data_IF_340863187840
#
_entry.id   IF_340863187840
#
_cell.length_a   1.000
_cell.length_b   1.000
_cell.length_c   1.000
_cell.angle_alpha   90.00
_cell.angle_beta   90.00
_cell.angle_gamma   90.00
#
_symmetry.space_group_name_H-M   'P 1'
#
loop_
_entity.id
_entity.type
_entity.pdbx_description
1 polymer ?
#
# COMPACT_ATOMS: atom_id res chain seq x y z
N UNK A 1 19.78 -22.07 -11.24
CA UNK A 1 18.51 -22.67 -11.50
C UNK A 1 17.72 -22.23 -12.17
N UNK A 2 17.36 -23.30 -13.36
CA UNK A 2 16.17 -22.70 -14.66
C UNK A 2 15.12 -22.49 -14.24
N UNK A 3 13.91 -21.38 -13.96
CA UNK A 3 12.64 -21.79 -12.92
C UNK A 3 12.10 -22.38 -13.79
N UNK A 4 11.31 -23.09 -13.03
CA UNK A 4 9.88 -23.97 -13.36
C UNK A 4 9.27 -23.87 -14.26
N UNK A 5 9.01 -24.29 -15.28
CA UNK A 5 7.79 -24.11 -16.30
C UNK A 5 6.43 -23.77 -15.55
N UNK A 6 5.92 -22.71 -16.20
CA UNK A 6 4.49 -22.81 -15.52
C UNK A 6 3.21 -23.42 -15.32
N UNK A 7 3.04 -24.05 -14.96
CA UNK A 7 1.60 -25.22 -15.14
C UNK A 7 0.38 -24.42 -15.44
N UNK A 8 -0.77 -25.28 -15.43
CA UNK A 8 -1.92 -24.61 -15.92
C UNK A 8 -2.62 -23.29 -14.95
N UNK A 9 -2.29 -23.47 -13.59
CA UNK A 9 -2.74 -22.71 -12.35
C UNK A 9 -1.73 -21.36 -12.32
N UNK A 10 -0.72 -21.67 -12.43
CA UNK A 10 0.59 -20.35 -12.79
C UNK A 10 0.22 -19.37 -14.25
N UNK A 11 -0.12 -20.12 -14.84
CA UNK A 11 -0.49 -19.43 -16.22
C UNK A 11 -1.58 -18.39 -16.10
N UNK A 12 -2.53 -18.87 -15.10
CA UNK A 12 -3.55 -17.72 -14.98
C UNK A 12 -3.35 -17.07 -14.11
N UNK A 13 -2.25 -17.07 -13.15
CA UNK A 13 -1.47 -15.77 -11.70
C UNK A 13 -1.25 -14.71 -12.49
N UNK A 14 -0.62 -14.82 -14.28
CA UNK A 14 -0.09 -14.15 -14.59
C UNK A 14 -0.29 -13.02 -14.80
N UNK A 15 0.50 -11.78 -15.14
CA UNK A 15 0.26 -10.67 -14.95
C UNK A 15 0.19 -9.65 -13.73
N UNK A 16 0.10 -8.03 -13.76
CA UNK A 16 0.23 -7.17 -12.57
C UNK A 16 -1.11 -7.61 -12.09
N UNK A 17 -1.31 -7.35 -10.64
CA UNK A 17 -2.44 -7.49 -9.27
C UNK A 17 -2.03 -6.09 -8.75
N UNK A 18 -3.50 -5.72 -8.09
CA UNK A 18 -2.82 -4.28 -7.16
C UNK A 18 -4.35 -4.96 -6.04
N UNK A 19 -3.50 -4.97 -5.05
CA UNK A 19 -3.87 -5.23 -3.52
C UNK A 19 -4.80 -3.65 -2.96
N UNK A 20 -5.85 -4.61 -3.19
CA UNK A 20 -7.22 -4.45 -2.81
C UNK A 20 -7.60 -4.20 -1.52
N UNK A 21 -7.08 -5.08 -0.46
CA UNK A 21 -7.15 -5.47 0.73
C UNK A 21 -6.33 -5.99 1.18
N UNK A 22 -6.04 -6.07 2.69
CA UNK A 22 -4.76 -6.25 3.52
C UNK A 22 -5.38 -6.42 4.39
N UNK A 23 -5.30 -7.26 5.23
CA UNK A 23 -5.10 -7.68 6.39
C UNK A 23 -4.21 -8.66 7.20
N UNK A 24 -3.57 -8.57 8.06
CA UNK A 24 -2.50 -9.16 8.83
C UNK A 24 -2.71 -9.38 10.33
N UNK A 25 -3.08 -10.62 10.96
CA UNK A 25 -3.19 -11.01 12.28
C UNK A 25 -4.53 -9.94 12.91
N UNK A 26 -5.82 -10.21 11.67
CA UNK A 26 -6.78 -9.91 11.93
C UNK A 26 -7.02 -8.70 12.22
N UNK A 27 -5.97 -7.78 11.89
CA UNK A 27 -5.75 -6.54 12.06
C UNK A 27 -5.65 -5.84 10.74
N UNK A 28 -6.53 -4.76 9.97
CA UNK A 28 -6.49 -4.24 8.56
C UNK A 28 -5.67 -3.47 8.54
N UNK A 29 -4.73 -3.79 7.49
CA UNK A 29 -3.61 -2.54 7.05
C UNK A 29 -3.89 -2.21 5.89
N UNK A 30 -2.79 -0.80 5.55
CA UNK A 30 -2.94 -0.59 4.44
C UNK A 30 -2.82 -1.07 2.98
N UNK A 31 -3.91 -1.05 2.46
CA UNK A 31 -3.94 -1.92 1.19
C UNK A 31 -3.04 -1.10 -0.44
N UNK A 32 -1.60 -1.07 0.23
CA UNK A 32 -0.69 -0.04 -0.89
C UNK A 32 0.40 -1.63 -1.08
N UNK A 33 0.02 -1.65 -2.72
CA UNK A 33 1.03 -2.38 -3.34
C UNK A 33 0.48 -2.99 -4.30
N UNK A 34 1.47 -4.01 -4.96
CA UNK A 34 1.50 -4.96 -6.39
C UNK A 34 1.92 -5.76 -6.38
N UNK A 35 1.91 -7.00 -7.35
CA UNK A 35 2.33 -8.26 -7.26
C UNK A 35 2.16 -7.72 -8.93
N UNK A 36 3.62 -8.44 -9.22
CA UNK A 36 3.78 -8.61 -10.65
C UNK A 36 4.17 -10.42 -10.65
N UNK A 37 3.36 -11.18 -11.69
CA UNK A 37 3.67 -12.67 -11.70
C UNK A 37 4.01 -12.87 -13.37
N UNK A 38 5.12 -13.19 -13.69
CA UNK A 38 5.79 -12.99 -15.09
C UNK A 38 6.52 -14.85 -15.12
N UNK A 39 6.08 -15.49 -15.68
CA UNK A 39 6.51 -16.81 -15.57
C UNK A 39 6.50 -17.46 -14.10
N UNK A 40 7.45 -18.05 -13.99
CA UNK A 40 7.77 -18.88 -12.44
C UNK A 40 7.95 -17.61 -11.39
N UNK A 41 8.31 -16.31 -11.62
CA UNK A 41 8.30 -15.03 -11.03
C UNK A 41 7.67 -13.94 -10.36
N UNK A 42 7.76 -13.79 -8.80
CA UNK A 42 7.06 -12.62 -8.64
C UNK A 42 7.48 -11.10 -8.62
N UNK A 43 7.34 -10.14 -8.79
CA UNK A 43 7.94 -8.92 -7.89
C UNK A 43 7.05 -8.19 -7.01
N UNK A 44 7.19 -8.12 -6.07
CA UNK A 44 5.96 -7.77 -5.01
C UNK A 44 6.53 -5.90 -4.82
N UNK A 45 5.73 -4.82 -4.22
CA UNK A 45 5.93 -3.88 -3.88
C UNK A 45 4.48 -3.95 -2.71
N UNK A 46 5.48 -3.94 -1.52
CA UNK A 46 4.25 -3.99 -0.33
C UNK A 46 5.16 -3.20 0.76
N UNK A 47 3.98 -2.31 1.18
CA UNK A 47 4.67 -1.50 3.06
C UNK A 47 5.80 -0.74 2.38
N UNK A 48 6.57 -0.03 1.15
CA UNK A 48 7.33 0.29 0.97
C UNK A 48 8.73 -0.10 0.53
N UNK A 49 8.90 -1.73 0.51
CA UNK A 49 9.61 -2.05 0.46
C UNK A 49 9.29 -3.41 -0.96
N UNK A 50 10.49 -3.21 -1.64
CA UNK A 50 10.55 -4.49 -2.96
C UNK A 50 11.05 -5.40 -2.42
N UNK A 51 10.22 -6.46 -2.54
CA UNK A 51 10.43 -8.12 -3.06
C UNK A 51 10.35 -8.90 -4.30
N UNK A 52 11.44 -9.89 -4.31
CA UNK A 52 11.52 -10.78 -5.29
C UNK A 52 11.74 -11.84 -5.23
N UNK A 53 11.18 -13.05 -6.46
CA UNK A 53 11.40 -14.72 -6.11
C UNK A 53 10.92 -15.19 -6.80
N UNK A 54 10.85 -16.39 -6.59
CA UNK A 54 10.19 -17.44 -7.68
C UNK A 54 8.58 -18.11 -6.48
N UNK A 55 7.73 -17.99 -7.37
CA UNK A 55 6.43 -18.85 -7.19
C UNK A 55 5.90 -19.60 -8.04
N UNK A 56 5.35 -20.92 -7.10
CA UNK A 56 4.83 -21.77 -7.74
C UNK A 56 3.53 -22.00 -7.11
N UNK A 57 2.45 -22.47 -8.03
CA UNK A 57 0.89 -22.15 -7.79
C UNK A 57 0.47 -23.30 -8.42
N UNK A 58 0.08 -24.61 -7.40
CA UNK A 58 -1.06 -25.93 -7.81
C UNK A 58 -2.15 -26.10 -6.74
N UNK A 59 -3.07 -26.58 -7.51
CA UNK A 59 -4.36 -26.61 -6.58
C UNK A 59 -4.93 -26.03 -5.73
N UNK A 60 -4.99 -24.51 -5.63
CA UNK A 60 -5.00 -23.51 -4.92
C UNK A 60 -3.95 -23.44 -3.72
N UNK A 61 -2.63 -24.41 -3.72
CA UNK A 61 -1.69 -23.75 -2.79
C UNK A 61 -0.53 -22.65 -4.02
N UNK A 62 0.14 -22.01 -2.84
CA UNK A 62 0.80 -20.95 -3.19
C UNK A 62 2.13 -21.05 -2.67
N UNK A 63 3.31 -20.89 -3.22
CA UNK A 63 4.50 -20.96 -2.44
C UNK A 63 5.80 -19.89 -3.16
N UNK A 64 5.87 -19.03 -2.32
CA UNK A 64 6.49 -17.17 -2.89
C UNK A 64 7.82 -17.94 -2.21
N UNK A 65 9.36 -18.30 -2.66
CA UNK A 65 10.51 -17.90 -2.25
C UNK A 65 11.18 -16.81 -2.59
N UNK A 66 11.40 -15.96 -1.84
CA UNK A 66 12.09 -14.71 -1.69
C UNK A 66 13.43 -15.51 -2.16
N UNK A 67 14.33 -14.13 -3.28
CA UNK A 67 15.23 -13.79 -3.61
C UNK A 67 15.76 -12.67 -3.55
N UNK A 68 15.44 -11.68 -2.86
CA UNK A 68 15.47 -10.09 -2.77
C UNK A 68 14.72 -9.67 -2.11
N UNK A 69 15.03 -8.46 -1.35
CA UNK A 69 14.15 -7.49 -0.56
C UNK A 69 14.47 -7.93 1.46
N UNK A 70 13.66 -7.70 2.09
CA UNK A 70 13.84 -8.24 3.47
C UNK A 70 13.68 -9.23 4.01
N UNK A 71 12.92 -10.16 3.01
CA UNK A 71 12.31 -11.31 3.32
C UNK A 71 13.53 -12.57 2.44
N UNK A 72 14.17 -11.91 1.96
CA UNK A 72 15.71 -12.78 1.02
C UNK A 72 15.92 -14.12 1.83
N UNK A 73 15.54 -15.54 1.05
CA UNK A 73 15.95 -16.73 1.83
C UNK A 73 14.80 -17.46 2.47
N UNK A 74 13.58 -16.59 2.92
CA UNK A 74 12.51 -17.23 3.50
C UNK A 74 11.14 -17.98 2.23
N UNK A 75 10.92 -18.94 2.67
CA UNK A 75 9.56 -18.89 2.11
C UNK A 75 8.12 -18.86 2.69
N UNK A 76 7.22 -18.33 1.85
CA UNK A 76 6.20 -17.74 2.73
C UNK A 76 5.00 -19.01 2.08
N UNK A 77 4.34 -19.53 2.85
CA UNK A 77 3.10 -20.88 2.23
C UNK A 77 1.83 -20.16 2.23
N UNK A 78 0.92 -20.24 1.38
CA UNK A 78 0.09 -19.71 1.03
C UNK A 78 -1.18 -21.11 0.17
N UNK A 79 -1.82 -20.26 0.49
CA UNK A 79 -3.14 -20.90 -0.55
C UNK A 79 -3.59 -19.69 -1.70
N UNK A 80 -4.12 -19.77 -2.50
CA UNK A 80 -4.81 -18.71 -3.25
C UNK A 80 -6.41 -19.48 -4.01
N UNK A 81 -7.04 -17.96 -4.33
CA UNK A 81 -8.60 -18.33 -4.64
C UNK A 81 -8.54 -17.54 -6.00
N UNK A 82 -8.82 -17.76 -7.40
CA UNK A 82 -9.24 -16.94 -8.32
C UNK A 82 -10.72 -16.66 -9.10
N UNK A 83 -11.08 -15.80 -8.79
CA UNK A 83 -12.13 -15.52 -9.80
C UNK A 83 -12.73 -14.35 -10.60
N UNK A 84 -12.51 -14.64 -11.78
CA UNK A 84 -12.16 -13.78 -12.95
C UNK A 84 -11.02 -12.59 -12.68
N UNK A 85 -11.21 -11.33 -12.66
CA UNK A 85 -10.26 -10.77 -12.01
C UNK A 85 -9.69 -10.41 -10.62
N UNK A 86 -10.31 -11.38 -9.75
CA UNK A 86 -10.30 -11.40 -8.30
C UNK A 86 -9.26 -12.12 -8.08
N UNK A 87 -7.89 -12.14 -6.88
CA UNK A 87 -7.40 -12.95 -6.84
C UNK A 87 -7.20 -12.58 -5.28
N UNK A 88 -7.64 -13.75 -4.72
CA UNK A 88 -7.49 -13.50 -2.87
C UNK A 88 -6.39 -14.81 -2.87
N UNK A 89 -5.66 -14.15 -1.68
CA UNK A 89 -4.74 -14.86 -1.18
C UNK A 89 -4.47 -14.60 0.67
N UNK A 90 -3.82 -15.83 1.00
CA UNK A 90 -3.76 -16.17 2.08
C UNK A 90 -2.12 -16.83 2.52
N UNK A 91 -1.65 -15.71 3.48
CA UNK A 91 -0.30 -16.16 3.06
C UNK A 91 0.43 -16.39 5.00
N UNK A 92 1.09 -17.51 4.97
CA UNK A 92 1.89 -17.45 6.25
C UNK A 92 3.09 -16.43 6.40
N UNK A 93 3.20 -15.64 6.80
CA UNK A 93 4.14 -14.50 7.18
C UNK A 93 5.39 -15.18 8.23
N UNK A 94 4.55 -15.10 9.41
CA UNK A 94 5.42 -15.74 10.26
C UNK A 94 4.95 -17.04 10.74
N UNK A 95 4.12 -17.70 10.16
CA UNK A 95 3.50 -18.98 10.79
C UNK A 95 4.21 -20.43 10.41
N UNK A 96 4.66 -21.69 10.37
CA UNK A 96 5.89 -22.18 10.18
C UNK A 96 4.48 -23.34 9.30
N UNK A 97 3.09 -23.21 9.43
CA UNK A 97 1.98 -24.27 8.58
C UNK A 97 1.07 -23.28 7.66
N UNK A 98 0.99 -23.91 6.45
CA UNK A 98 0.09 -23.25 5.44
C UNK A 98 -0.96 -23.16 5.92
N UNK A 99 -2.45 -22.02 5.39
CA UNK A 99 -3.28 -21.50 5.75
C UNK A 99 -4.14 -22.77 5.11
N UNK A 100 -5.19 -23.19 5.90
CA UNK A 100 -6.37 -24.09 5.11
C UNK A 100 -7.43 -23.18 5.10
N UNK A 101 -7.40 -21.53 5.38
CA UNK A 101 -8.35 -21.17 4.97
C UNK A 101 -8.75 -19.17 4.58
N UNK A 102 -8.96 -19.15 4.03
CA UNK A 102 -9.02 -17.08 4.04
C UNK A 102 -9.40 -16.59 5.11
N UNK A 103 -8.67 -16.55 6.02
CA UNK A 103 -9.08 -16.17 6.88
C UNK A 103 -7.51 -15.61 8.42
N UNK A 104 -7.89 -14.51 8.63
CA UNK A 104 -6.80 -14.22 9.65
C UNK A 104 -7.17 -14.01 11.35
N UNK A 105 -6.60 -13.99 12.09
CA UNK A 105 -6.77 -13.74 13.49
C UNK A 105 -5.57 -13.41 14.02
N UNK A 106 -5.95 -12.58 15.48
CA UNK A 106 -4.48 -12.14 15.97
C UNK A 106 -3.75 -13.19 16.38
N UNK A 107 -2.53 -13.11 16.52
CA UNK A 107 -1.29 -13.76 16.70
C UNK A 107 -0.88 -14.95 15.49
N UNK A 108 -2.24 -15.24 14.77
CA UNK A 108 -2.03 -15.86 13.65
C UNK A 108 -0.29 -16.32 13.07
N UNK A 109 0.02 -15.20 12.17
CA UNK A 109 1.11 -15.33 11.89
C UNK A 109 0.62 -15.17 10.06
N UNK A 110 -0.52 -14.66 9.76
CA UNK A 110 -1.06 -14.60 8.67
C UNK A 110 -1.60 -13.41 8.34
N UNK A 111 -1.37 -13.41 6.71
CA UNK A 111 -2.14 -12.14 5.89
C UNK A 111 -3.01 -12.64 4.81
N UNK A 112 -3.77 -11.79 4.65
CA UNK A 112 -4.82 -11.86 3.75
C UNK A 112 -5.10 -10.36 2.89
N UNK A 113 -5.21 -11.22 1.27
CA UNK A 113 -5.23 -10.42 0.65
C UNK A 113 -5.98 -10.30 -0.61
N UNK A 114 -6.60 -9.39 -0.59
CA UNK A 114 -7.58 -9.46 -2.00
C UNK A 114 -6.93 -8.61 -3.23
N UNK A 115 -6.62 -8.92 -4.00
CA UNK A 115 -6.01 -8.41 -5.72
C UNK A 115 -6.84 -7.93 -5.90
N UNK A 116 -7.02 -6.90 -7.19
CA UNK A 116 -8.05 -7.14 -8.71
C UNK A 116 -6.37 -6.96 -9.86
N UNK A 117 -6.87 -7.39 -10.81
CA UNK A 117 -6.20 -8.02 -12.04
C UNK A 117 -6.03 -6.31 -12.69
N UNK A 118 -4.76 -5.59 -13.06
CA UNK A 118 -4.21 -4.45 -13.59
C UNK A 118 -5.27 -4.40 -14.55
N UNK A 119 -5.69 -3.24 -14.97
CA UNK A 119 -6.45 -3.19 -16.51
C UNK A 119 -7.56 -3.85 -16.72
N UNK A 120 -8.74 -4.57 -15.56
CA UNK A 120 -9.58 -4.89 -15.48
C UNK A 120 -10.78 -3.84 -15.22
N UNK A 121 -11.87 -3.67 -15.51
CA UNK A 121 -13.04 -2.82 -15.07
C UNK A 121 -13.12 -3.04 -14.05
N UNK A 122 -13.21 -4.36 -12.63
CA UNK A 122 -12.76 -4.46 -11.35
C UNK A 122 -11.84 -3.42 -10.61
N UNK A 123 -10.73 -3.61 -11.24
CA UNK A 123 -9.07 -2.68 -10.89
C UNK A 123 -9.46 -1.12 -10.88
N UNK A 124 -10.38 -0.66 -12.16
CA UNK A 124 -10.77 0.78 -12.32
C UNK A 124 -12.12 1.09 -11.49
N UNK A 125 -12.84 0.53 -10.65
CA UNK A 125 -12.95 0.92 -9.68
C UNK A 125 -12.36 1.03 -8.04
N UNK A 126 -11.35 0.13 -8.15
CA UNK A 126 -10.80 -0.10 -6.77
C UNK A 126 -9.59 1.27 -6.97
N UNK A 127 -9.38 2.20 -8.19
CA UNK A 127 -8.82 3.51 -8.15
C UNK A 127 -7.38 3.56 -8.72
N UNK A 128 -6.95 3.85 -9.24
CA UNK A 128 -5.93 4.05 -9.95
C UNK A 128 -5.53 3.96 -12.20
N UNK A 129 -5.73 4.69 -12.77
CA UNK A 129 -5.57 4.98 -13.75
C UNK A 129 -4.42 5.70 -13.59
N UNK A 130 -3.54 4.93 -14.37
CA UNK A 130 -1.85 6.05 -13.75
C UNK A 130 -2.46 7.52 -14.81
N UNK A 131 -2.07 8.42 -13.48
CA UNK A 131 -2.14 10.23 -13.70
C UNK A 131 -0.59 10.18 -14.23
N UNK A 132 -0.83 10.92 -15.36
CA UNK A 132 0.62 12.29 -15.20
C UNK A 132 0.70 13.15 -14.18
N UNK A 133 1.96 13.31 -13.62
CA UNK A 133 2.29 14.60 -12.71
C UNK A 133 1.77 15.83 -13.12
N UNK A 134 1.66 16.63 -12.84
CA UNK A 134 1.19 17.99 -12.52
C UNK A 134 2.56 18.59 -13.93
N UNK A 135 2.62 19.49 -15.00
CA UNK A 135 3.74 20.00 -15.29
C UNK A 135 4.54 20.88 -14.12
N UNK A 136 3.45 21.73 -13.01
CA UNK A 136 3.73 22.25 -12.45
C UNK A 136 3.44 22.38 -10.51
N UNK A 137 4.59 21.98 -9.47
CA UNK A 137 3.87 22.13 -8.34
C UNK A 137 3.86 23.38 -7.75
N UNK A 138 2.75 23.26 -7.07
CA UNK A 138 2.56 24.71 -6.05
C UNK A 138 3.70 24.91 -4.79
N UNK A 139 4.74 25.62 -4.95
CA UNK A 139 5.92 25.32 -3.20
C UNK A 139 5.10 25.39 -2.43
N UNK A 140 5.11 24.58 -1.32
CA UNK A 140 4.43 24.47 -0.11
C UNK A 140 6.00 24.56 1.12
N UNK A 141 6.46 25.51 1.32
CA UNK A 141 7.72 25.20 2.11
C UNK A 141 6.94 24.99 3.91
N UNK A 142 6.08 25.54 3.76
CA UNK A 142 4.89 25.58 5.08
C UNK A 142 4.77 24.04 5.49
N UNK A 143 5.00 22.73 4.39
CA UNK A 143 4.55 21.65 4.96
C UNK A 143 6.19 20.90 4.51
N UNK A 144 6.54 21.16 3.88
CA UNK A 144 8.41 21.04 3.98
C UNK A 144 8.65 21.04 5.19
N UNK A 145 10.57 19.76 5.16
CA UNK A 145 11.04 19.94 6.51
C UNK A 145 10.74 18.39 7.13
N UNK A 146 11.03 17.70 8.70
CA UNK A 146 10.64 16.66 9.01
C UNK A 146 9.62 16.96 10.29
N UNK A 147 8.91 15.80 10.59
CA UNK A 147 7.61 15.61 11.34
C UNK A 147 7.63 14.19 11.79
N UNK A 148 7.49 14.51 13.05
CA UNK A 148 6.84 13.54 14.01
C UNK A 148 5.20 12.97 13.86
N UNK A 149 5.16 11.75 13.44
CA UNK A 149 3.92 11.56 13.65
C UNK A 149 3.62 11.35 15.37
N UNK A 150 1.55 11.75 15.38
CA UNK A 150 0.96 12.59 16.90
C UNK A 150 0.16 10.99 16.73
N UNK A 151 -0.51 11.34 15.87
CA UNK A 151 -1.97 10.34 15.79
C UNK A 151 -1.84 9.86 13.99
N UNK A 152 -2.46 8.93 13.81
CA UNK A 152 -2.87 8.23 13.01
C UNK A 152 -3.67 7.18 13.04
N UNK A 153 -5.22 7.36 11.91
CA UNK A 153 -5.94 6.62 12.00
C UNK A 153 -6.27 6.41 10.58
N UNK A 154 -6.46 4.79 9.83
CA UNK A 154 -6.67 4.20 8.22
C UNK A 154 -8.35 3.61 8.41
N UNK A 155 -8.98 4.03 7.55
CA UNK A 155 -10.44 3.01 7.52
C UNK A 155 -11.51 3.26 8.61
N UNK A 156 -11.00 4.74 9.65
CA UNK A 156 -11.81 4.76 10.83
C UNK A 156 -10.67 4.38 12.40
N UNK A 157 -10.03 3.69 11.90
CA UNK A 157 -9.54 2.66 12.61
C UNK A 157 -8.13 3.36 13.12
N UNK A 158 -7.94 3.79 14.74
CA UNK A 158 -6.33 4.40 14.99
C UNK A 158 -5.40 3.40 14.66
N UNK A 159 -4.14 3.81 14.16
CA UNK A 159 -3.15 2.72 14.01
C UNK A 159 -2.92 2.29 15.40
N UNK A 160 -1.86 1.50 15.46
CA UNK A 160 -0.71 0.92 16.67
C UNK A 160 0.07 2.17 17.39
N UNK A 161 0.01 2.17 18.43
CA UNK A 161 0.90 3.20 19.24
C UNK A 161 2.11 2.78 18.21
N UNK A 162 2.61 2.14 18.54
CA UNK A 162 4.32 1.38 18.15
C UNK A 162 4.65 2.23 16.68
N UNK A 163 3.57 2.29 16.01
CA UNK A 163 3.50 3.08 14.69
C UNK A 163 3.65 4.80 14.42
N UNK A 164 2.79 5.11 15.30
CA UNK A 164 2.64 6.27 15.47
C UNK A 164 3.98 6.75 16.20
N UNK A 165 4.55 6.35 17.40
CA UNK A 165 5.79 6.80 18.11
C UNK A 165 6.98 6.36 16.95
N UNK A 166 7.18 5.78 16.26
CA UNK A 166 8.07 5.45 14.87
C UNK A 166 7.67 6.33 13.84
N UNK A 167 6.85 6.81 13.71
CA UNK A 167 6.35 7.11 12.14
C UNK A 167 7.16 8.99 12.14
N UNK A 168 7.53 8.51 10.96
CA UNK A 168 8.51 9.93 10.41
C UNK A 168 7.95 10.28 9.18
N UNK A 169 7.62 11.70 8.80
CA UNK A 169 7.69 12.33 7.67
C UNK A 169 8.37 13.26 7.25
N UNK A 170 8.98 13.12 6.16
CA UNK A 170 10.37 14.22 5.62
C UNK A 170 10.03 14.71 4.48
N UNK A 171 9.85 15.87 4.17
CA UNK A 171 9.72 16.62 2.65
C UNK A 171 10.48 17.42 2.57
N UNK A 172 10.61 17.89 1.22
CA UNK A 172 11.59 18.55 0.48
C UNK A 172 11.53 18.73 -1.27
N UNK A 173 10.52 20.16 -1.44
CA UNK A 173 10.56 20.46 -3.38
C UNK A 173 9.32 19.90 -3.38
N UNK A 174 7.83 19.73 -2.42
CA UNK A 174 6.72 18.72 -3.23
C UNK A 174 7.26 17.37 -3.02
N UNK A 175 8.18 16.69 -2.42
CA UNK A 175 8.26 15.42 -2.43
C UNK A 175 8.57 14.92 -0.80
N UNK A 176 7.68 13.64 -0.15
CA UNK A 176 7.78 13.45 0.74
C UNK A 176 8.02 11.69 1.00
N UNK A 177 8.61 11.60 2.18
CA UNK A 177 8.74 10.03 2.36
C UNK A 177 8.14 9.89 4.06
N UNK A 178 7.13 9.21 4.04
CA UNK A 178 7.20 8.59 5.62
C UNK A 178 7.41 6.88 5.63
N UNK A 179 8.22 7.34 7.08
CA UNK A 179 9.02 6.27 7.43
C UNK A 179 8.07 5.68 8.60
N UNK A 180 8.35 4.49 9.14
CA UNK A 180 7.42 3.79 10.56
C UNK A 180 8.66 2.59 10.87
N UNK A 181 9.28 2.67 11.86
CA UNK A 181 10.05 1.21 12.58
C UNK A 181 11.24 1.54 11.48
N UNK A 182 11.70 2.56 10.67
CA UNK A 182 13.08 2.74 9.69
C UNK A 182 12.78 2.39 8.41
N UNK A 183 11.61 1.69 8.11
CA UNK A 183 11.38 1.32 6.58
C UNK A 183 10.35 2.78 6.22
N UNK A 184 10.38 2.90 5.04
CA UNK A 184 9.98 3.28 4.06
C UNK A 184 8.42 3.20 3.67
N UNK A 185 7.68 3.59 4.39
CA UNK A 185 6.03 3.16 3.86
C UNK A 185 5.16 3.68 2.95
N UNK A 186 5.07 5.60 2.45
CA UNK A 186 5.07 5.77 1.44
C UNK A 186 5.75 6.84 0.95
N UNK A 187 6.68 7.01 0.17
CA UNK A 187 6.99 7.94 -1.14
C UNK A 187 6.20 8.75 -2.34
N UNK A 188 5.70 10.26 -2.16
CA UNK A 188 5.01 10.41 -3.22
C UNK A 188 5.25 11.64 -3.07
N UNK A 189 5.02 12.63 -4.46
CA UNK A 189 5.19 13.66 -4.55
C UNK A 189 3.35 14.55 -4.34
N UNK A 190 3.48 15.63 -3.56
CA UNK A 190 2.14 16.62 -3.34
C UNK A 190 2.16 17.85 -4.22
N UNK A 191 0.99 18.20 -4.40
CA UNK A 191 0.24 19.30 -5.03
C UNK A 191 -0.53 20.09 -3.41
N UNK A 192 -0.88 21.41 -3.39
CA UNK A 192 -1.93 22.06 -2.64
C UNK A 192 -2.47 22.96 -3.45
N UNK A 193 -3.59 23.41 -2.68
CA UNK A 193 -4.18 24.19 -3.52
C UNK A 193 -5.16 24.99 -2.09
N UNK A 194 -4.63 26.52 -2.05
CA UNK A 194 -4.99 26.94 -0.92
C UNK A 194 -6.13 28.39 -1.06
N UNK A 195 -7.09 28.01 -2.36
CA UNK A 195 -8.08 28.75 -2.89
C UNK A 195 -9.19 27.87 -1.79
N UNK A 196 -9.44 26.43 -2.00
CA UNK A 196 -10.26 25.55 -1.51
C UNK A 196 -10.49 25.74 0.27
N UNK A 197 -11.61 25.27 0.96
CA UNK A 197 -11.87 25.35 1.96
C UNK A 197 -12.55 24.19 2.66
N UNK A 198 -12.15 23.23 3.04
CA UNK A 198 -10.69 23.15 3.84
C UNK A 198 -9.72 23.56 2.27
N UNK A 199 -8.33 23.84 2.55
CA UNK A 199 -7.35 23.87 2.11
C UNK A 199 -7.11 22.19 1.02
N UNK A 200 -6.42 21.74 -0.30
CA UNK A 200 -6.68 20.66 -0.10
C UNK A 200 -5.02 20.50 -1.06
N UNK A 201 -4.92 19.08 -0.82
CA UNK A 201 -3.77 18.58 -1.20
C UNK A 201 -4.24 17.18 -2.01
N UNK A 202 -3.47 16.83 -2.95
CA UNK A 202 -3.16 15.83 -4.11
C UNK A 202 -1.98 14.93 -3.68
N UNK A 203 -1.82 13.97 -3.34
CA UNK A 203 -0.13 13.22 -3.33
C UNK A 203 -0.30 12.00 -4.99
N UNK A 204 0.45 12.29 -5.39
CA UNK A 204 1.34 11.58 -6.49
C UNK A 204 1.65 10.47 -5.75
N UNK A 205 1.30 9.23 -5.37
CA UNK A 205 1.85 8.27 -4.61
C UNK A 205 2.83 7.64 -5.93
N UNK A 206 4.28 7.34 -5.68
CA UNK A 206 5.00 6.41 -6.91
C UNK A 206 5.22 5.35 -6.60
N UNK A 207 4.60 4.93 -7.28
CA UNK A 207 4.35 3.03 -7.69
C UNK A 207 5.51 2.77 -8.64
N UNK A 208 5.87 1.19 -8.25
CA UNK A 208 6.68 0.54 -9.18
C UNK A 208 6.43 0.72 -11.00
N UNK A 209 7.42 0.87 -11.47
CA UNK A 209 7.25 0.56 -13.15
C UNK A 209 6.65 2.25 -13.65
N UNK A 210 6.75 3.26 -13.02
CA UNK A 210 6.40 4.85 -12.91
C UNK A 210 5.26 4.91 -13.00
N UNK A 211 4.23 3.58 -12.31
CA UNK A 211 2.95 4.12 -12.19
C UNK A 211 2.61 5.33 -10.89
N UNK A 212 1.94 6.38 -11.42
CA UNK A 212 1.69 7.44 -10.17
C UNK A 212 0.07 6.86 -10.00
N UNK A 213 0.03 7.04 -8.80
CA UNK A 213 -1.50 6.85 -7.90
C UNK A 213 -1.42 8.05 -7.34
N UNK A 214 -2.67 8.98 -7.90
CA UNK A 214 -3.91 10.15 -7.61
C UNK A 214 -4.67 9.85 -5.99
N UNK A 215 -3.95 10.33 -4.98
CA UNK A 215 -5.00 10.30 -4.24
C UNK A 215 -5.50 12.13 -3.57
N UNK A 216 -6.81 12.45 -3.25
CA UNK A 216 -6.86 13.20 -3.04
C UNK A 216 -7.26 13.93 -1.78
N UNK A 217 -7.10 14.62 -1.12
CA UNK A 217 -6.67 15.22 0.51
C UNK A 217 -7.24 16.54 0.73
N UNK A 218 -7.37 16.69 2.02
CA UNK A 218 -7.05 17.82 2.70
C UNK A 218 -6.03 18.22 4.27
N UNK A 219 -5.82 19.26 4.06
CA UNK A 219 -4.66 19.65 5.16
C UNK A 219 -4.74 20.87 5.44
N UNK A 220 -4.06 21.23 6.89
CA UNK A 220 -4.11 22.30 7.52
C UNK A 220 -3.12 22.26 8.29
N UNK A 221 -2.73 23.61 8.44
CA UNK A 221 -1.35 23.83 9.29
C UNK A 221 -1.24 24.81 10.62
N UNK A 222 -1.38 24.14 11.65
CA UNK A 222 -1.95 25.13 12.79
C UNK A 222 -0.49 25.04 13.79
N UNK A 223 -0.02 26.39 13.88
CA UNK A 223 1.25 26.16 14.70
C UNK A 223 2.72 25.17 13.69
N UNK A 224 2.70 24.17 14.55
CA UNK A 224 3.59 23.22 14.25
C UNK A 224 2.82 21.94 14.15
N UNK A 225 1.25 21.79 13.88
CA UNK A 225 0.50 20.68 13.82
C UNK A 225 0.62 20.94 12.23
N UNK A 226 0.98 19.66 11.70
CA UNK A 226 0.49 19.20 10.14
C UNK A 226 -0.80 18.54 10.04
N UNK A 227 -2.39 18.54 9.95
CA UNK A 227 -3.19 17.68 9.67
C UNK A 227 -3.72 17.32 8.79
N UNK A 228 -3.60 16.21 7.80
CA UNK A 228 -3.66 15.71 6.67
C UNK A 228 -5.11 14.59 6.61
N UNK A 229 -6.00 14.74 6.13
CA UNK A 229 -7.23 14.06 5.50
C UNK A 229 -7.08 13.46 4.22
N UNK A 230 -6.87 11.97 4.02
CA UNK A 230 -6.18 11.77 2.64
C UNK A 230 -7.34 10.50 1.86
N UNK A 231 -8.00 10.81 1.07
CA UNK A 231 -8.38 10.06 0.51
C UNK A 231 -7.88 8.05 0.01
N UNK A 232 -8.54 7.19 0.12
CA UNK A 232 -7.74 6.31 -1.06
C UNK A 232 -7.69 6.66 -2.43
N UNK A 233 -6.88 5.45 -2.77
CA UNK A 233 -6.93 6.31 -4.66
C UNK A 233 -8.41 5.96 -4.99
N UNK A 234 -8.83 6.70 -5.94
CA UNK A 234 -10.08 6.66 -6.70
C UNK A 234 -11.34 7.24 -5.70
N UNK A 235 -11.26 7.30 -4.55
CA UNK A 235 -12.29 7.82 -3.38
C UNK A 235 -11.82 9.33 -4.00
N UNK A 236 -13.41 10.16 -3.39
CA UNK A 236 -13.61 11.41 -3.74
C UNK A 236 -12.59 12.07 -2.34
N UNK A 237 -12.32 13.50 -2.69
CA UNK A 237 -11.80 14.40 -1.75
C UNK A 237 -12.52 14.24 -0.63
N UNK A 238 -12.13 14.08 0.39
CA UNK A 238 -12.46 14.11 1.98
C UNK A 238 -13.12 15.82 2.42
N UNK A 239 -13.93 15.72 2.79
CA UNK A 239 -14.69 17.18 3.06
C UNK A 239 -14.13 17.55 4.13
N UNK A 240 -13.99 16.90 5.43
CA UNK A 240 -13.66 17.16 6.73
C UNK A 240 -12.26 16.54 7.65
N UNK A 241 -11.96 16.67 8.48
CA UNK A 241 -10.82 16.40 8.99
C UNK A 241 -11.23 15.13 10.19
N UNK A 242 -11.72 14.15 9.82
CA UNK A 242 -12.61 13.14 10.33
C UNK A 242 -11.99 11.85 9.94
N UNK A 243 -11.95 11.00 10.96
CA UNK A 243 -11.72 9.45 10.38
C UNK A 243 -13.04 8.91 9.90
N UNK A 244 -12.36 7.77 8.82
CA UNK A 244 -14.01 7.26 8.07
C UNK A 244 -13.14 6.21 6.76
N UNK A 245 -14.15 5.52 6.51
CA UNK A 245 -13.90 4.32 5.28
C UNK A 245 -13.08 4.92 4.24
N UNK A 246 -11.91 4.45 3.78
CA UNK A 246 -11.05 5.05 2.81
C UNK A 246 -10.54 6.28 3.04
N UNK A 247 -10.58 6.44 4.22
CA UNK A 247 -9.79 8.09 4.66
C UNK A 247 -8.49 7.26 5.34
N UNK A 248 -7.45 7.81 5.15
CA UNK A 248 -5.66 8.13 6.40
C UNK A 248 -6.15 9.54 6.65
N UNK A 249 -6.16 9.65 8.37
CA UNK A 249 -6.29 10.94 8.83
C UNK A 249 -5.02 10.53 9.69
N UNK A 250 -3.90 11.99 9.21
CA UNK A 250 -2.81 12.22 10.32
C UNK A 250 -2.45 13.02 10.63
N UNK A 251 -1.93 13.22 12.21
CA UNK A 251 -1.10 14.86 12.24
C UNK A 251 0.02 14.21 12.83
N UNK A 252 0.60 15.49 12.32
CA UNK A 252 2.66 15.65 12.30
C UNK A 252 2.66 16.71 13.24
N UNK A 253 4.15 16.35 14.40
CA UNK A 253 4.36 17.55 14.88
C UNK A 253 5.73 18.14 14.11
N UNK A 254 6.18 19.14 13.34
CA UNK A 254 7.42 19.34 13.31
C UNK A 254 8.26 18.86 14.32
N UNK A 255 9.35 18.76 13.98
CA UNK A 255 10.87 18.27 14.78
C UNK A 255 11.81 19.51 14.42
#
# INVERSE_FOLDING_TARGET
MTPPKPNGDLLLLQGAWSIATLEIDGQPMPAAGRIIIEGGKFTTESMGAEYKGTILAESGKLDLQFTSGPEKGNTCLGIYKLKGDTLQLCLALTSPTRPTRFKTAPGSGLALETLHRDGSKTAAKAGGGGVSLPVTFQPAPEIEGDWQLISASMNGQPLPQEYVESGRRTATNNEFRVSVMGQTMLHARFNIDRSTLPQAIDYYVCGPGETIRLQHGIWKLEGNLLTTAIGSPGSPRPAQFEAGPAITLTVWRRT
#
